data_IF_590303236447
#
_entry.id   IF_590303236447
#
_cell.length_a   1.000
_cell.length_b   1.000
_cell.length_c   1.000
_cell.angle_alpha   90.00
_cell.angle_beta   90.00
_cell.angle_gamma   90.00
#
_symmetry.space_group_name_H-M   'P 1'
#
loop_
_entity.id
_entity.type
_entity.pdbx_description
1 polymer ?
#
# COMPACT_ATOMS: atom_id res chain seq x y z
N UNK A 1 47.65 27.70 2.07
CA UNK A 1 46.54 27.33 1.25
C UNK A 1 46.48 26.11 0.37
N UNK A 2 46.17 24.67 1.02
CA UNK A 2 46.15 23.28 0.32
C UNK A 2 44.66 23.37 0.41
N UNK A 3 43.41 23.47 -0.32
CA UNK A 3 42.46 22.58 -0.38
C UNK A 3 42.38 21.26 -0.27
N UNK A 4 41.71 20.81 0.79
CA UNK A 4 41.42 19.20 1.35
C UNK A 4 40.04 18.79 0.40
N UNK A 5 39.89 18.28 -0.72
CA UNK A 5 38.83 17.73 -1.56
C UNK A 5 38.35 16.31 -0.41
N UNK A 6 37.37 16.71 -0.10
CA UNK A 6 36.76 16.00 1.21
C UNK A 6 35.77 14.94 -0.12
N UNK A 7 36.28 13.90 -0.43
CA UNK A 7 35.31 13.10 -1.26
C UNK A 7 33.98 12.68 -0.68
N UNK A 8 32.98 12.78 -0.69
CA UNK A 8 31.47 12.07 -0.09
C UNK A 8 31.63 11.00 -0.96
N UNK A 9 31.63 9.77 -0.32
CA UNK A 9 31.51 8.61 -0.64
C UNK A 9 29.89 8.68 -0.93
N UNK A 10 28.91 8.31 -1.84
CA UNK A 10 27.60 8.21 -1.53
C UNK A 10 27.69 7.20 -1.76
N UNK A 11 27.43 6.51 0.04
CA UNK A 11 26.82 4.56 0.20
C UNK A 11 25.61 4.81 -0.56
N UNK A 12 25.47 4.25 -1.63
CA UNK A 12 23.95 4.04 -1.76
C UNK A 12 23.57 2.74 -1.31
N UNK A 13 22.95 2.49 -0.01
CA UNK A 13 22.47 1.29 0.26
C UNK A 13 21.54 0.74 -0.68
N UNK A 14 21.73 -0.09 -1.33
CA UNK A 14 20.68 -0.66 -2.42
C UNK A 14 19.89 -1.34 -1.29
N UNK A 15 18.59 -1.17 -1.30
CA UNK A 15 17.78 -1.41 -0.50
C UNK A 15 16.77 -2.56 -1.27
N UNK A 16 17.75 -3.89 -0.85
CA UNK A 16 17.33 -5.23 -1.37
C UNK A 16 15.80 -5.17 -1.91
N UNK A 17 15.46 -5.53 -3.22
CA UNK A 17 14.28 -5.09 -3.59
C UNK A 17 13.54 -6.39 -2.66
N UNK A 18 12.66 -6.16 -1.61
CA UNK A 18 12.19 -7.07 -1.00
C UNK A 18 10.95 -7.55 -2.14
N UNK A 19 10.93 -9.03 -2.37
CA UNK A 19 9.80 -9.86 -2.39
C UNK A 19 8.66 -9.98 -1.58
N UNK A 20 7.47 -9.96 -2.05
CA UNK A 20 6.34 -10.42 -1.43
C UNK A 20 6.04 -11.66 -1.60
N UNK A 21 5.02 -12.32 -0.86
CA UNK A 21 4.23 -13.38 -1.21
C UNK A 21 3.08 -12.92 -1.57
N UNK A 22 2.51 -12.65 -2.56
CA UNK A 22 0.88 -11.94 -3.14
C UNK A 22 -0.11 -13.13 -3.53
N UNK A 23 -1.06 -12.92 -2.44
CA UNK A 23 -2.01 -13.82 -2.76
C UNK A 23 -3.38 -12.98 -3.93
N UNK A 24 -3.39 -12.95 -5.44
CA UNK A 24 -4.68 -12.32 -6.09
C UNK A 24 -5.53 -13.12 -6.13
N UNK A 25 -6.90 -12.85 -5.71
CA UNK A 25 -8.24 -13.56 -5.76
C UNK A 25 -8.77 -13.71 -7.44
N UNK A 26 -9.55 -14.43 -7.68
CA UNK A 26 -9.89 -14.22 -8.94
C UNK A 26 -11.72 -14.93 -8.48
N UNK A 27 -12.29 -13.59 -9.11
CA UNK A 27 -13.61 -13.97 -8.80
C UNK A 27 -14.98 -14.04 -9.93
N UNK A 28 -13.99 -13.97 -11.32
CA UNK A 28 -14.52 -14.45 -12.06
C UNK A 28 -13.45 -15.03 -13.61
N UNK A 29 -13.63 -14.55 -15.11
CA UNK A 29 -13.08 -15.39 -16.18
C UNK A 29 -12.73 -14.59 -16.50
N UNK A 30 -12.20 -13.25 -16.47
CA UNK A 30 -11.49 -12.33 -16.74
C UNK A 30 -10.20 -12.44 -16.84
N UNK A 31 -9.22 -12.06 -17.78
CA UNK A 31 -7.81 -12.38 -17.70
C UNK A 31 -7.11 -11.25 -16.54
N UNK A 32 -8.10 -10.48 -16.31
CA UNK A 32 -6.99 -9.37 -15.40
C UNK A 32 -6.24 -9.88 -14.21
N UNK A 33 -6.80 -10.82 -13.36
CA UNK A 33 -6.07 -11.00 -12.39
C UNK A 33 -4.38 -12.02 -12.81
N UNK A 34 -4.79 -12.40 -13.72
CA UNK A 34 -3.01 -13.04 -14.76
C UNK A 34 -2.24 -12.02 -15.03
N UNK A 35 -2.35 -10.48 -15.35
CA UNK A 35 -2.33 -9.70 -16.13
C UNK A 35 -1.46 -8.72 -14.16
N UNK A 36 -2.33 -8.41 -13.40
CA UNK A 36 -1.71 -8.14 -11.65
C UNK A 36 -0.47 -9.33 -11.74
N UNK A 37 -0.87 -10.75 -11.77
CA UNK A 37 0.61 -11.38 -11.22
C UNK A 37 1.75 -11.13 -12.14
N UNK A 38 1.20 -10.95 -13.39
CA UNK A 38 2.58 -10.99 -14.66
C UNK A 38 3.44 -9.32 -14.06
N UNK A 39 2.64 -8.02 -13.61
CA UNK A 39 2.70 -7.06 -13.18
C UNK A 39 3.65 -6.99 -12.27
N UNK A 40 2.96 -8.04 -10.82
CA UNK A 40 4.32 -7.86 -9.81
C UNK A 40 5.22 -9.11 -9.82
N UNK A 41 4.95 -10.49 -10.56
CA UNK A 41 6.25 -11.11 -10.77
C UNK A 41 7.05 -10.06 -11.12
N UNK A 42 6.85 -8.99 -12.12
CA UNK A 42 8.02 -8.47 -12.91
C UNK A 42 9.18 -7.54 -11.95
N UNK A 43 8.37 -7.61 -10.35
CA UNK A 43 9.22 -7.00 -9.52
C UNK A 43 9.77 -8.19 -8.70
N UNK A 44 9.65 -9.19 -9.28
CA UNK A 44 10.47 -10.27 -8.29
C UNK A 44 9.24 -10.81 -7.11
N UNK A 45 8.27 -10.54 -6.95
CA UNK A 45 7.29 -10.64 -5.92
C UNK A 45 7.08 -12.57 -6.26
N UNK A 46 6.31 -13.21 -5.55
CA UNK A 46 6.25 -14.56 -5.88
C UNK A 46 4.27 -14.35 -5.57
N UNK A 47 3.32 -14.53 -6.87
CA UNK A 47 2.33 -14.49 -6.73
C UNK A 47 1.53 -15.97 -6.76
N UNK A 48 0.79 -16.11 -5.95
CA UNK A 48 -0.12 -17.55 -5.97
C UNK A 48 -1.59 -16.83 -6.89
N UNK A 49 -2.77 -17.25 -7.60
CA UNK A 49 -3.68 -17.51 -7.93
C UNK A 49 -4.72 -18.29 -7.21
N UNK A 50 -5.94 -17.46 -6.91
CA UNK A 50 -7.19 -18.28 -6.37
C UNK A 50 -8.51 -17.57 -6.65
N UNK A 51 -9.11 -19.11 -6.71
CA UNK A 51 -10.44 -18.78 -7.85
C UNK A 51 -11.53 -18.90 -6.15
N UNK A 52 -12.48 -17.95 -5.93
CA UNK A 52 -12.45 -17.66 -4.94
C UNK A 52 -14.20 -17.77 -4.60
N UNK A 53 -14.83 -17.85 -6.34
CA UNK A 53 -15.84 -18.18 -6.43
C UNK A 53 -16.97 -19.55 -5.33
N UNK A 54 -16.47 -19.91 -4.87
CA UNK A 54 -16.77 -20.85 -3.72
C UNK A 54 -16.29 -20.27 -2.31
N UNK A 55 -17.76 -19.89 -1.48
CA UNK A 55 -17.12 -19.25 -0.02
C UNK A 55 -16.30 -20.42 0.75
N UNK A 56 -15.62 -19.77 1.04
CA UNK A 56 -14.87 -20.42 2.30
C UNK A 56 -13.39 -20.53 1.79
N UNK A 57 -13.35 -20.66 0.41
CA UNK A 57 -11.82 -21.10 -0.27
C UNK A 57 -10.52 -19.92 -0.18
N UNK A 58 -11.29 -18.58 0.21
CA UNK A 58 -10.24 -17.51 0.59
C UNK A 58 -10.08 -17.82 2.00
N UNK A 59 -10.81 -18.06 2.83
CA UNK A 59 -10.38 -18.32 4.34
C UNK A 59 -9.70 -20.21 4.37
N UNK A 60 -9.62 -20.92 3.51
CA UNK A 60 -8.38 -22.18 3.30
C UNK A 60 -7.52 -21.65 2.38
N UNK A 61 -7.12 -21.26 1.67
CA UNK A 61 -5.91 -20.45 0.96
C UNK A 61 -4.84 -19.87 2.26
N UNK A 62 -5.43 -18.74 3.22
CA UNK A 62 -4.88 -17.94 3.92
C UNK A 62 -4.66 -18.88 5.46
N UNK A 63 -5.28 -20.05 5.58
CA UNK A 63 -4.78 -20.87 6.80
C UNK A 63 -3.48 -22.07 5.85
N UNK A 64 -3.42 -22.39 4.81
CA UNK A 64 -2.74 -22.78 3.72
C UNK A 64 -1.26 -22.54 4.24
N UNK A 65 -1.12 -21.02 3.56
CA UNK A 65 -0.20 -20.49 3.59
C UNK A 65 -0.05 -18.98 4.31
N UNK A 66 1.00 -18.54 4.43
CA UNK A 66 1.33 -17.23 4.65
C UNK A 66 1.58 -16.22 3.89
N UNK A 67 1.08 -15.01 3.53
CA UNK A 67 1.31 -14.11 2.54
C UNK A 67 1.42 -12.74 3.42
N UNK A 68 2.03 -11.58 2.00
CA UNK A 68 1.95 -10.30 3.06
C UNK A 68 1.07 -9.57 2.31
N UNK A 69 0.39 -10.07 1.11
CA UNK A 69 -0.62 -9.02 0.61
C UNK A 69 -1.36 -9.82 -0.28
N UNK A 70 -2.78 -9.26 0.09
CA UNK A 70 -3.52 -9.93 -0.58
C UNK A 70 -4.32 -8.87 -1.34
N UNK A 71 -4.97 -9.20 -2.66
CA UNK A 71 -5.02 -8.33 -3.64
C UNK A 71 -6.58 -8.97 -4.52
N UNK A 72 -7.79 -8.29 -3.81
CA UNK A 72 -8.98 -8.77 -4.34
C UNK A 72 -9.15 -7.99 -5.86
N UNK A 73 -9.51 -9.22 -6.37
CA UNK A 73 -9.88 -8.77 -7.80
C UNK A 73 -10.66 -9.25 -8.35
N UNK A 74 -11.63 -8.15 -8.73
CA UNK A 74 -12.77 -7.58 -9.56
C UNK A 74 -13.96 -8.84 -8.51
N UNK A 75 -14.26 -7.44 -7.29
CA UNK A 75 -15.68 -7.78 -6.47
C UNK A 75 -16.49 -7.46 -7.22
N UNK A 76 -17.24 -8.17 -7.87
CA UNK A 76 -18.27 -8.63 -8.87
C UNK A 76 -19.37 -8.26 -7.57
N UNK A 77 -20.85 -7.75 -8.88
CA UNK A 77 -22.27 -8.22 -8.21
C UNK A 77 -22.81 -9.24 -7.73
N UNK A 78 -22.00 -10.14 -7.75
CA UNK A 78 -22.32 -11.20 -7.02
C UNK A 78 -21.37 -11.83 -5.73
N UNK A 79 -22.08 -11.73 -4.50
CA UNK A 79 -21.70 -12.49 -3.42
C UNK A 79 -20.31 -13.88 -3.46
N UNK A 80 -19.12 -13.31 -3.60
CA UNK A 80 -18.66 -14.40 -3.53
C UNK A 80 -17.69 -14.83 -2.03
N UNK A 81 -17.45 -13.85 -1.49
CA UNK A 81 -17.00 -14.06 -0.09
C UNK A 81 -17.71 -14.11 0.67
N UNK A 82 -18.35 -15.37 1.54
CA UNK A 82 -18.47 -15.13 2.83
C UNK A 82 -18.16 -14.58 4.33
N UNK A 83 -18.97 -14.53 4.87
CA UNK A 83 -18.65 -14.37 6.33
C UNK A 83 -17.32 -15.00 6.99
N UNK A 84 -16.80 -16.73 6.46
CA UNK A 84 -15.88 -17.12 6.43
C UNK A 84 -14.49 -16.75 5.79
N UNK A 85 -14.81 -15.92 4.88
CA UNK A 85 -13.69 -15.73 4.24
C UNK A 85 -13.46 -14.49 4.82
N UNK A 86 -14.34 -13.54 5.06
CA UNK A 86 -14.18 -11.66 5.48
C UNK A 86 -13.87 -12.04 6.71
N UNK A 87 -14.20 -12.88 7.83
CA UNK A 87 -13.14 -13.48 8.56
C UNK A 87 -12.26 -13.36 8.86
N UNK A 88 -11.32 -14.11 8.10
CA UNK A 88 -9.94 -14.77 7.71
C UNK A 88 -9.10 -13.11 6.73
N UNK A 89 -9.88 -12.36 6.17
CA UNK A 89 -9.58 -11.22 6.02
C UNK A 89 -9.49 -10.53 6.86
N UNK A 90 -10.01 -10.07 8.07
CA UNK A 90 -10.15 -9.64 8.86
C UNK A 90 -8.69 -9.79 10.49
N UNK A 91 -8.75 -11.08 9.93
CA UNK A 91 -7.33 -11.28 10.63
C UNK A 91 -5.82 -11.75 10.26
N UNK A 92 -6.04 -11.50 8.52
CA UNK A 92 -4.91 -10.99 8.01
C UNK A 92 -4.70 -9.33 8.20
N UNK A 93 -5.71 -8.93 8.45
CA UNK A 93 -5.32 -7.40 8.78
C UNK A 93 -4.76 -7.28 10.05
N UNK A 94 -5.18 -7.74 10.95
CA UNK A 94 -4.86 -7.96 12.29
C UNK A 94 -3.22 -8.31 12.49
N UNK A 95 -2.74 -9.08 11.34
CA UNK A 95 -1.38 -8.99 11.23
C UNK A 95 -0.64 -7.95 10.68
N UNK A 96 -1.22 -6.78 10.01
CA UNK A 96 -0.70 -5.71 9.40
C UNK A 96 0.12 -5.99 7.99
N UNK A 97 -0.72 -6.72 7.38
CA UNK A 97 -1.08 -7.24 6.37
C UNK A 97 -1.02 -5.98 5.05
N UNK A 98 -1.02 -5.99 3.81
CA UNK A 98 -1.35 -5.11 2.90
C UNK A 98 -2.59 -6.16 1.99
N UNK A 99 -3.51 -5.23 2.02
CA UNK A 99 -4.54 -5.67 1.41
C UNK A 99 -5.16 -4.47 0.24
N UNK A 100 -5.51 -5.13 -0.91
CA UNK A 100 -6.07 -4.28 -1.86
C UNK A 100 -7.87 -4.42 -2.25
N UNK A 101 -8.40 -3.53 -2.25
CA UNK A 101 -9.86 -3.25 -2.48
C UNK A 101 -10.64 -2.75 -2.98
N UNK A 102 -10.80 -2.56 -4.40
CA UNK A 102 -10.67 -3.77 -5.61
C UNK A 102 -9.47 -3.06 -6.60
N UNK A 103 -8.67 -3.40 -7.19
CA UNK A 103 -8.17 -4.03 -8.26
C UNK A 103 -8.38 -3.65 -9.58
N UNK A 104 -10.01 -3.65 -9.62
CA UNK A 104 -10.77 -3.26 -10.97
C UNK A 104 -10.96 -1.83 -10.65
N UNK A 105 -10.63 -1.21 -10.06
CA UNK A 105 -10.59 0.32 -9.86
C UNK A 105 -9.95 1.51 -10.75
N UNK A 106 -8.84 0.63 -11.68
CA UNK A 106 -8.13 1.43 -12.63
C UNK A 106 -8.59 1.49 -14.06
N UNK A 107 -9.99 1.16 -14.25
CA UNK A 107 -11.04 1.23 -15.53
C UNK A 107 -12.06 0.44 -15.50
N UNK A 108 -12.42 0.25 -16.78
CA UNK A 108 -13.85 -0.75 -17.05
C UNK A 108 -13.05 -2.08 -15.91
N UNK A 109 -11.93 -2.11 -16.57
CA UNK A 109 -11.07 -3.58 -16.03
C UNK A 109 -9.84 -3.56 -16.21
N UNK A 110 -8.66 -3.53 -14.93
CA UNK A 110 -7.38 -4.29 -15.14
C UNK A 110 -7.30 -4.71 -16.29
N UNK A 111 -6.66 -4.49 -17.26
CA UNK A 111 -6.42 -4.88 -18.56
C UNK A 111 -4.86 -5.31 -18.47
N UNK A 112 -4.27 -4.44 -17.77
CA UNK A 112 -2.58 -5.00 -17.90
C UNK A 112 -1.43 -4.74 -19.06
N UNK A 113 -2.09 -4.15 -20.06
CA UNK A 113 -1.77 -3.21 -21.20
C UNK A 113 -1.29 -1.83 -21.33
N UNK A 114 -2.29 -1.55 -20.32
CA UNK A 114 -2.06 0.16 -19.94
C UNK A 114 -0.88 0.29 -19.37
N UNK A 115 0.32 0.83 -19.75
CA UNK A 115 1.42 1.46 -18.67
C UNK A 115 1.11 2.28 -17.06
N UNK A 116 0.18 2.74 -17.01
CA UNK A 116 -0.21 3.52 -16.04
C UNK A 116 -0.75 2.71 -14.85
N UNK A 117 -2.13 1.87 -15.58
CA UNK A 117 -2.17 0.50 -15.07
C UNK A 117 -1.41 -0.48 -13.98
N UNK A 118 -0.23 -0.91 -15.12
CA UNK A 118 0.58 -2.01 -14.43
C UNK A 118 1.34 -1.29 -13.33
N UNK A 119 2.43 0.39 -13.55
CA UNK A 119 2.67 1.33 -12.73
C UNK A 119 1.81 1.22 -11.66
N UNK A 120 0.86 1.44 -10.99
CA UNK A 120 -0.19 1.74 -9.98
C UNK A 120 -0.22 0.43 -9.28
N UNK A 121 -0.38 -0.39 -9.97
CA UNK A 121 -0.60 -1.75 -9.10
C UNK A 121 1.52 -2.24 -8.24
N UNK A 122 1.94 -1.89 -9.11
CA UNK A 122 3.13 -1.97 -8.70
C UNK A 122 3.77 -1.06 -7.40
N UNK A 123 3.21 -0.04 -7.97
CA UNK A 123 3.55 1.48 -6.71
C UNK A 123 2.86 1.11 -5.46
N UNK A 124 1.62 0.36 -5.87
CA UNK A 124 0.79 0.19 -4.12
C UNK A 124 1.48 -1.14 -3.67
N UNK A 125 2.11 -2.32 -4.70
CA UNK A 125 2.67 -3.54 -3.96
C UNK A 125 4.04 -3.24 -3.16
N UNK A 126 4.70 -2.12 -3.84
CA UNK A 126 5.79 -1.44 -3.32
C UNK A 126 5.86 -0.95 -1.63
N UNK A 127 4.68 -0.05 -1.71
CA UNK A 127 4.15 0.75 -0.92
C UNK A 127 3.71 0.21 0.28
N UNK A 128 3.09 -0.91 0.19
CA UNK A 128 2.67 -1.86 1.57
C UNK A 128 4.37 -2.46 1.81
N UNK A 129 4.99 -3.00 1.33
CA UNK A 129 6.43 -3.39 1.83
C UNK A 129 7.44 -2.04 2.51
N UNK A 130 7.43 -0.74 1.65
CA UNK A 130 7.89 0.32 2.58
C UNK A 130 7.17 0.63 3.98
N UNK A 131 5.62 0.41 4.09
CA UNK A 131 5.02 1.04 5.73
C UNK A 131 4.60 -0.49 6.16
N UNK A 132 4.91 -1.33 5.62
CA UNK A 132 4.62 -2.71 6.42
C UNK A 132 3.13 -2.99 6.68
N UNK A 133 2.83 -3.04 6.05
CA UNK A 133 1.36 -3.24 5.16
C UNK A 133 -0.07 -2.46 5.34
N UNK A 134 -0.84 -2.06 5.44
CA UNK A 134 -2.16 -1.59 5.08
C UNK A 134 -3.31 -1.72 4.35
N UNK A 135 -3.87 -0.62 3.71
CA UNK A 135 -5.07 -0.95 3.07
C UNK A 135 -5.25 0.19 2.14
N UNK A 136 -5.31 -0.14 0.84
CA UNK A 136 -5.88 0.38 -0.44
C UNK A 136 -7.17 0.22 -0.98
N UNK A 137 -7.79 0.59 -1.01
CA UNK A 137 -9.23 1.33 -1.72
C UNK A 137 -9.64 1.75 -3.10
N UNK A 138 -9.78 1.23 -3.44
CA UNK A 138 -10.35 1.51 -4.75
C UNK A 138 -11.56 0.99 -5.22
N UNK A 139 -12.41 2.52 -6.10
CA UNK A 139 -14.05 2.15 -6.38
C UNK A 139 -14.07 1.12 -7.38
N UNK A 140 -15.01 0.28 -8.12
CA UNK A 140 -15.19 0.23 -9.38
C UNK A 140 -16.61 0.38 -9.53
N UNK A 141 -17.72 -0.72 -9.89
CA UNK A 141 -19.31 -0.52 -10.23
C UNK A 141 -19.73 -1.11 -9.14
N UNK A 142 -21.24 -0.22 -9.31
CA UNK A 142 -22.57 0.18 -8.02
C UNK A 142 -22.65 -1.52 -8.76
N UNK A 143 -23.69 -2.46 -8.16
CA UNK A 143 -23.54 -2.82 -6.61
C UNK A 143 -22.39 -3.47 -6.01
N UNK A 144 -21.44 -4.03 -6.52
CA UNK A 144 -20.32 -4.75 -6.52
C UNK A 144 -19.43 -4.44 -5.23
N UNK A 145 -19.10 -3.02 -4.89
CA UNK A 145 -18.78 -2.66 -3.04
C UNK A 145 -19.65 -2.98 -2.19
N UNK A 146 -21.24 -2.48 -2.71
CA UNK A 146 -21.80 -3.03 -1.48
C UNK A 146 -21.80 -4.51 -1.06
N UNK A 147 -21.67 -5.25 -2.02
CA UNK A 147 -21.73 -6.98 -1.80
C UNK A 147 -20.26 -7.51 -1.08
N UNK A 148 -19.36 -7.04 -1.91
CA UNK A 148 -17.76 -7.88 -1.12
C UNK A 148 -17.07 -7.00 -0.28
N UNK A 149 -16.86 -5.74 -1.19
CA UNK A 149 -15.97 -4.79 -0.22
C UNK A 149 -16.58 -4.25 0.73
N UNK A 150 -18.02 -3.56 0.99
CA UNK A 150 -18.27 -3.07 1.74
C UNK A 150 -18.03 -4.24 3.40
N UNK A 151 -18.60 -5.41 3.19
CA UNK A 151 -18.41 -6.28 4.40
C UNK A 151 -17.04 -6.83 4.91
N UNK A 152 -15.93 -6.60 3.86
CA UNK A 152 -14.55 -6.55 4.31
C UNK A 152 -14.31 -5.39 5.11
N UNK A 153 -14.53 -4.01 4.58
CA UNK A 153 -14.60 -2.57 5.09
C UNK A 153 -14.90 -2.59 6.68
N UNK A 154 -16.45 -3.12 6.75
CA UNK A 154 -16.73 -2.96 7.72
C UNK A 154 -15.82 -4.02 8.98
N UNK A 155 -15.37 -5.40 8.48
CA UNK A 155 -15.03 -6.38 9.37
C UNK A 155 -13.46 -5.89 10.27
N UNK A 156 -12.51 -5.05 9.11
CA UNK A 156 -11.41 -4.06 9.61
C UNK A 156 -12.15 -2.87 10.18
N UNK A 157 -13.02 -2.27 10.37
CA UNK A 157 -13.22 -1.14 10.96
C UNK A 157 -13.19 -0.15 9.99
N UNK A 158 -13.10 -0.03 9.11
CA UNK A 158 -13.34 0.81 8.06
C UNK A 158 -14.41 1.48 6.93
N UNK A 159 -14.61 3.08 7.18
CA UNK A 159 -16.17 3.21 6.21
C UNK A 159 -16.18 2.70 5.31
N UNK A 160 -17.48 2.33 5.34
CA UNK A 160 -18.22 2.23 3.59
C UNK A 160 -17.67 3.04 2.27
N UNK A 161 -17.78 2.55 1.34
CA UNK A 161 -17.77 2.83 0.04
C UNK A 161 -19.58 3.33 -0.26
N UNK A 162 -19.05 4.54 -0.43
CA UNK A 162 -20.89 5.03 -0.30
C UNK A 162 -21.26 5.68 -1.68
N UNK A 163 -22.43 6.14 -2.25
CA UNK A 163 -22.55 6.85 -3.46
C UNK A 163 -22.42 6.15 -4.82
N UNK A 164 -23.17 6.58 -6.06
CA UNK A 164 -22.73 5.91 -7.26
C UNK A 164 -22.41 7.13 -8.26
N UNK A 165 -21.13 7.36 -8.55
CA UNK A 165 -20.91 8.40 -9.82
C UNK A 165 -19.94 7.79 -11.08
N UNK A 166 -20.34 8.51 -11.69
CA UNK A 166 -19.94 8.34 -13.43
C UNK A 166 -18.57 9.51 -13.66
N UNK A 167 -18.24 10.51 -13.16
CA UNK A 167 -17.36 11.29 -13.61
C UNK A 167 -15.70 10.54 -13.92
N UNK A 168 -15.02 11.36 -14.89
CA UNK A 168 -13.28 11.08 -14.87
C UNK A 168 -12.56 10.90 -13.86
N UNK A 169 -11.51 10.28 -13.78
CA UNK A 169 -10.96 10.78 -12.90
C UNK A 169 -9.88 12.04 -13.56
N UNK A 170 -10.16 13.27 -12.86
CA UNK A 170 -9.49 14.45 -12.98
C UNK A 170 -8.77 14.97 -11.97
N UNK A 171 -8.33 14.24 -10.90
CA UNK A 171 -7.67 14.57 -9.77
C UNK A 171 -6.37 13.68 -9.49
N UNK A 172 -5.45 13.92 -9.20
CA UNK A 172 -4.25 13.37 -8.19
C UNK A 172 -3.56 14.00 -7.09
N UNK A 173 -3.32 13.75 -6.40
CA UNK A 173 -2.76 14.33 -5.14
C UNK A 173 -1.12 14.40 -5.52
N UNK A 174 -0.48 15.70 -5.98
CA UNK A 174 0.38 15.44 -6.58
C UNK A 174 1.56 14.83 -5.62
N UNK A 175 1.63 14.23 -4.28
CA UNK A 175 2.36 14.32 -2.92
C UNK A 175 2.41 12.91 -3.21
N UNK A 176 1.52 12.00 -4.12
CA UNK A 176 0.96 10.48 -4.29
C UNK A 176 2.23 9.73 -4.67
N UNK A 177 2.75 8.89 -4.23
CA UNK A 177 3.55 7.67 -4.21
C UNK A 177 3.25 6.64 -5.31
N UNK A 178 1.88 7.21 -5.30
CA UNK A 178 1.22 5.91 -6.56
C UNK A 178 1.30 6.86 -8.05
N UNK A 179 1.76 7.77 -8.03
CA UNK A 179 1.79 8.78 -9.22
C UNK A 179 3.53 8.06 -10.18
N UNK A 180 4.22 7.31 -9.41
CA UNK A 180 5.22 7.13 -10.49
C UNK A 180 5.15 5.79 -11.64
N UNK A 181 5.39 6.90 -12.42
CA UNK A 181 4.92 5.62 -14.00
C UNK A 181 3.48 6.20 -14.08
N UNK A 182 2.20 7.03 -13.65
CA UNK A 182 1.35 6.84 -13.75
C UNK A 182 0.80 8.33 -14.31
N UNK A 183 0.24 7.84 -15.48
CA UNK A 183 -0.95 9.09 -15.89
C UNK A 183 -2.20 8.75 -15.27
N UNK A 184 -2.76 10.16 -14.27
CA UNK A 184 -4.13 9.70 -13.86
C UNK A 184 -5.62 9.90 -14.93
N UNK A 185 -5.26 10.05 -16.02
CA UNK A 185 -6.33 10.42 -16.86
C UNK A 185 -6.18 8.78 -18.03
N UNK A 186 -5.23 8.36 -17.57
CA UNK A 186 -5.48 6.89 -18.24
C UNK A 186 -6.37 5.73 -17.49
N UNK A 187 -6.52 6.00 -15.94
CA UNK A 187 -7.23 5.29 -14.91
C UNK A 187 -8.63 4.93 -14.91
N UNK A 188 -8.97 5.92 -15.21
CA UNK A 188 -10.61 6.28 -15.52
C UNK A 188 -11.24 7.29 -16.20
N UNK A 189 -11.60 6.61 -17.14
CA UNK A 189 -12.40 7.69 -18.62
C UNK A 189 -13.79 8.49 -18.15
N UNK A 190 -14.50 7.69 -16.95
CA UNK A 190 -16.12 8.20 -17.31
C UNK A 190 -16.72 7.11 -17.91
N UNK A 191 -18.27 7.18 -17.43
CA UNK A 191 -19.29 6.35 -17.94
C UNK A 191 -19.55 5.11 -17.55
N UNK A 192 -19.08 4.52 -16.42
CA UNK A 192 -19.71 3.42 -15.45
C UNK A 192 -19.57 4.07 -14.32
N UNK A 193 -20.32 3.10 -13.22
CA UNK A 193 -20.50 3.92 -11.57
C UNK A 193 -19.26 3.65 -11.42
N UNK A 194 -18.76 4.32 -10.54
CA UNK A 194 -17.82 4.50 -9.30
C UNK A 194 -18.45 4.60 -7.58
N UNK A 195 -18.13 4.22 -6.45
CA UNK A 195 -18.25 4.73 -5.17
C UNK A 195 -17.42 5.68 -4.86
N UNK A 196 -17.59 6.42 -3.56
CA UNK A 196 -16.67 7.12 -3.02
C UNK A 196 -16.04 6.37 -2.23
N UNK A 197 -14.78 6.76 -2.17
CA UNK A 197 -13.62 5.93 -1.22
C UNK A 197 -13.72 6.74 0.09
N UNK A 198 -13.58 5.68 1.60
CA UNK A 198 -12.93 5.77 2.38
C UNK A 198 -12.17 7.05 2.86
N UNK A 199 -12.17 8.30 3.69
CA UNK A 199 -11.09 9.01 3.69
C UNK A 199 -10.76 9.35 4.98
N UNK A 200 -9.96 10.15 5.50
CA UNK A 200 -9.84 10.64 7.27
C UNK A 200 -9.37 9.43 8.15
N UNK A 201 -9.95 9.76 9.30
CA UNK A 201 -9.22 8.99 10.21
C UNK A 201 -10.81 8.02 10.50
N UNK A 202 -10.45 6.34 10.33
CA UNK A 202 -11.36 5.30 10.21
C UNK A 202 -11.80 5.17 11.55
N UNK A 203 -13.20 4.21 11.79
CA UNK A 203 -13.54 3.70 13.15
C UNK A 203 -12.22 2.92 13.81
N UNK A 204 -11.41 2.59 13.16
CA UNK A 204 -10.53 1.32 13.86
C UNK A 204 -9.06 2.43 14.20
N UNK A 205 -8.95 3.69 13.80
CA UNK A 205 -8.13 4.44 13.88
C UNK A 205 -7.11 4.71 13.10
N UNK A 206 -7.20 3.94 12.14
CA UNK A 206 -6.00 4.41 10.74
C UNK A 206 -6.62 5.52 9.95
N UNK A 207 -5.81 6.01 9.61
CA UNK A 207 -5.87 7.48 8.51
C UNK A 207 -5.80 7.17 7.24
N UNK A 208 -6.91 7.50 6.10
CA UNK A 208 -7.07 7.14 4.89
C UNK A 208 -6.86 8.18 4.43
N UNK A 209 -6.00 8.56 3.36
CA UNK A 209 -5.72 9.42 2.34
C UNK A 209 -5.73 9.18 0.49
N UNK A 210 -6.52 10.59 0.33
CA UNK A 210 -7.23 10.25 -1.14
C UNK A 210 -5.68 10.29 -1.87
N UNK A 211 -5.73 9.89 -2.67
CA UNK A 211 -4.89 9.59 -3.72
C UNK A 211 -5.32 9.80 -5.12
N UNK A 212 -6.27 9.33 -6.09
CA UNK A 212 -7.48 9.74 -6.93
C UNK A 212 -8.64 10.02 -6.79
N UNK A 213 -9.23 10.87 -7.51
CA UNK A 213 -10.16 11.33 -7.58
C UNK A 213 -11.18 12.16 -8.72
N UNK A 214 -11.77 13.08 -8.59
CA UNK A 214 -12.51 13.85 -9.25
C UNK A 214 -13.39 15.19 -8.58
N UNK A 215 -12.15 16.23 -8.95
CA UNK A 215 -12.77 17.54 -8.78
C UNK A 215 -13.99 18.13 -9.29
N UNK A 216 -15.13 18.15 -8.31
CA UNK A 216 -16.68 18.54 -8.90
C UNK A 216 -16.21 19.84 -9.29
N UNK A 217 -17.65 20.61 -9.85
CA UNK A 217 -17.88 21.85 -10.34
C UNK A 217 -17.78 22.87 -9.55
N UNK A 218 -17.72 22.47 -7.74
CA UNK A 218 -17.79 22.96 -6.61
C UNK A 218 -16.41 23.31 -5.80
N UNK A 219 -15.35 22.87 -6.80
CA UNK A 219 -13.75 22.25 -6.15
C UNK A 219 -13.77 21.95 -5.25
N UNK A 220 -15.25 20.74 -4.55
CA UNK A 220 -15.01 19.42 -3.52
C UNK A 220 -14.60 18.69 -4.54
N UNK A 221 -13.74 17.75 -3.96
CA UNK A 221 -13.20 16.25 -4.17
C UNK A 221 -13.44 15.05 -4.14
N UNK A 222 -14.27 14.41 -5.04
CA UNK A 222 -14.70 12.70 -5.29
C UNK A 222 -13.49 11.89 -5.20
N UNK A 223 -13.14 11.49 -3.66
CA UNK A 223 -12.30 10.25 -3.79
C UNK A 223 -12.94 8.73 -4.45
N UNK A 224 -12.13 8.29 -5.18
CA UNK A 224 -12.13 6.89 -5.69
C UNK A 224 -11.34 6.19 -5.43
N UNK A 225 -10.21 6.83 -5.06
CA UNK A 225 -8.54 5.17 -4.58
C UNK A 225 -8.38 6.45 -3.74
N UNK A 226 -8.36 5.66 -2.28
CA UNK A 226 -7.48 6.10 -0.97
C UNK A 226 -6.79 4.74 -0.53
N UNK A 227 -5.99 5.17 0.42
CA UNK A 227 -4.89 4.11 1.09
C UNK A 227 -4.52 4.69 2.64
N UNK A 228 -4.12 3.66 3.46
CA UNK A 228 -3.79 3.92 4.35
C UNK A 228 -2.30 4.32 4.94
N UNK A 229 -1.44 3.88 3.50
CA UNK A 229 -0.31 4.68 3.83
C UNK A 229 -0.03 5.95 3.46
N UNK A 230 1.09 6.54 3.73
CA UNK A 230 1.20 7.94 3.73
C UNK A 230 1.18 8.41 2.32
N UNK A 231 0.67 10.01 1.83
CA UNK A 231 1.11 10.13 0.52
C UNK A 231 2.63 10.22 0.20
N UNK A 232 3.21 10.47 0.30
CA UNK A 232 4.88 10.80 0.76
C UNK A 232 5.63 9.13 0.74
N UNK A 233 4.97 8.33 1.10
CA UNK A 233 5.73 7.35 1.94
C UNK A 233 6.39 6.60 2.59
N UNK A 234 6.80 6.21 3.68
CA UNK A 234 6.95 6.46 5.16
C UNK A 234 8.03 7.66 5.14
N UNK A 235 8.32 8.08 6.20
CA UNK A 235 9.22 9.33 6.34
C UNK A 235 10.71 8.43 5.85
N UNK A 236 11.83 9.29 5.64
CA UNK A 236 13.23 8.63 5.60
C UNK A 236 13.44 7.91 6.56
N UNK A 237 14.13 6.89 6.76
CA UNK A 237 14.67 6.10 7.71
C UNK A 237 15.65 7.37 8.65
N UNK A 238 15.76 7.40 9.55
CA UNK A 238 16.58 8.34 10.47
C UNK A 238 17.94 7.56 10.39
N UNK A 239 19.04 7.96 9.91
CA UNK A 239 20.13 7.09 10.38
C UNK A 239 20.76 7.28 11.70
N UNK A 240 20.79 5.72 11.80
CA UNK A 240 21.08 5.41 12.82
C UNK A 240 21.77 6.43 13.93
N UNK A 241 21.53 6.84 14.78
CA UNK A 241 22.42 7.75 15.45
C UNK A 241 23.86 7.50 16.11
N UNK A 242 24.61 8.45 15.22
CA UNK A 242 25.92 8.34 15.50
C UNK A 242 26.24 8.18 16.32
N UNK A 243 27.25 6.96 17.24
CA UNK A 243 27.65 6.98 17.87
C UNK A 243 28.53 8.13 18.44
N UNK A 244 27.62 9.32 19.34
CA UNK A 244 28.43 10.68 20.04
C UNK A 244 30.07 9.80 20.47
N UNK A 245 30.53 10.22 20.27
CA UNK A 245 32.50 9.71 21.01
C UNK A 245 32.00 10.21 22.41
N UNK A 246 31.98 9.49 23.68
CA UNK A 246 32.32 9.45 24.99
C UNK A 246 33.05 10.95 24.55
N UNK A 247 32.99 12.27 25.56
CA UNK A 247 33.50 13.26 25.93
C UNK A 247 35.01 12.50 26.36
N UNK A 248 36.19 12.27 25.29
CA UNK A 248 37.48 12.35 25.77
C UNK A 248 37.87 13.21 26.73
N UNK A 249 37.75 14.32 27.47
CA UNK A 249 37.94 15.27 28.42
C UNK A 249 37.96 14.29 30.19
N UNK A 250 37.03 13.64 30.10
CA UNK A 250 36.64 13.07 31.54
C UNK A 250 38.00 11.96 32.00
N UNK A 251 38.49 10.95 30.79
CA UNK A 251 39.41 9.83 30.72
C UNK A 251 40.73 10.81 31.67
N UNK A 252 41.37 11.94 30.92
CA UNK A 252 42.71 12.60 31.31
C UNK A 252 42.60 13.23 32.23
N UNK A 253 41.53 13.53 33.35
CA UNK A 253 41.33 14.31 34.18
C UNK A 253 41.35 12.81 35.54
N UNK A 254 40.93 12.10 35.38
CA UNK A 254 41.60 10.64 36.19
C UNK A 254 42.59 10.63 36.27
N UNK A 255 42.97 9.92 34.87
CA UNK A 255 44.90 9.72 34.63
C UNK A 255 45.44 10.63 35.46
N UNK A 256 45.73 11.86 35.19
CA UNK A 256 46.24 13.16 35.93
C UNK A 256 46.45 13.04 37.43
N UNK A 257 45.06 13.06 37.80
CA UNK A 257 44.33 12.49 39.37
C UNK A 257 45.45 11.30 40.36
N UNK A 258 45.90 10.56 39.44
CA UNK A 258 46.25 8.53 39.70
C UNK A 258 47.83 9.33 39.99
N UNK A 259 48.12 10.24 38.77
CA UNK A 259 49.61 10.09 38.76
C UNK A 259 50.26 11.07 39.22
N UNK A 260 49.77 12.45 40.12
CA UNK A 260 49.84 12.93 41.20
C UNK A 260 49.75 12.63 42.64
N UNK A 261 49.32 11.21 42.89
CA UNK A 261 48.81 10.50 44.05
C UNK A 261 50.01 9.27 44.07
N UNK A 262 50.52 8.86 42.76
CA UNK A 262 52.06 7.92 43.24
C UNK A 262 53.46 8.85 43.24
N UNK A 263 53.38 10.04 42.80
CA UNK A 263 54.57 10.94 42.55
C UNK A 263 54.92 11.38 44.27
N UNK A 264 54.11 11.01 45.32
CA UNK A 264 53.93 11.95 46.25
C UNK A 264 54.65 10.53 46.78
N UNK A 265 55.29 9.44 47.28
CA UNK A 265 55.43 8.77 47.76
C UNK A 265 56.87 8.20 47.90
#
# INVERSE_FOLDING_TARGET
MKKLLLSIVLASASIGAQAAEILVTQFDSSPGYSNISNALNSLGHSVDIVDVRTGGTLASTLAGKSYDQVFLFDLTSTQYLNSTDTQALGNFWNSHRGLVVDTRSYGYHYQGTDPSEVALIQNVSDNFLLTSGGVWVGTDHDPAWTRNANPFLAEIGVDLVTGSFSDPVNFADPSSVLLSGVTPTDLWGGGQSVGQAPIGIQPNGIEMFIHFGHTRTDGSILPYISASFPLQGPPPTEPPPQPVPAPMPLLLIGIGLLAMRLARR
#
